data_IF_101743386943
#
_entry.id   IF_101743386943
#
_cell.length_a   1.000
_cell.length_b   1.000
_cell.length_c   1.000
_cell.angle_alpha   90.00
_cell.angle_beta   90.00
_cell.angle_gamma   90.00
#
_symmetry.space_group_name_H-M   'P 1'
#
loop_
_entity.id
_entity.type
_entity.pdbx_description
1 polymer ?
#
# COMPACT_ATOMS: atom_id res chain seq x y z
N UNK A 1 -8.45 4.45 27.78
CA UNK A 1 -9.78 5.11 28.29
C UNK A 1 -10.07 6.27 27.08
N UNK A 2 -8.98 6.82 26.58
CA UNK A 2 -8.63 8.27 25.70
C UNK A 2 -9.25 8.29 24.24
N UNK A 3 -8.83 6.81 23.83
CA UNK A 3 -8.83 6.92 22.38
C UNK A 3 -10.22 7.46 22.13
N UNK A 4 -11.65 6.89 22.24
CA UNK A 4 -12.84 7.09 22.17
C UNK A 4 -12.81 8.94 21.99
N UNK A 5 -12.38 9.77 22.52
CA UNK A 5 -12.27 11.30 21.90
C UNK A 5 -11.60 11.45 20.65
N UNK A 6 -10.58 10.53 20.20
CA UNK A 6 -9.66 11.18 19.10
C UNK A 6 -9.99 10.61 17.96
N UNK A 7 -11.13 9.91 17.23
CA UNK A 7 -11.85 10.04 16.61
C UNK A 7 -12.80 11.38 16.04
N UNK A 8 -13.49 11.38 17.18
CA UNK A 8 -14.79 12.03 17.32
C UNK A 8 -13.74 13.83 17.17
N UNK A 9 -13.12 13.81 17.83
CA UNK A 9 -12.11 15.61 18.37
C UNK A 9 -11.15 15.15 16.51
N UNK A 10 -10.64 14.47 16.02
CA UNK A 10 -10.36 14.95 14.97
C UNK A 10 -11.21 15.36 13.64
N UNK A 11 -12.66 14.57 13.73
CA UNK A 11 -13.75 14.97 12.54
C UNK A 11 -14.24 16.23 12.80
N UNK A 12 -14.36 16.65 14.47
CA UNK A 12 -14.93 17.71 14.64
C UNK A 12 -14.34 18.82 14.21
N UNK A 13 -12.95 18.97 14.24
CA UNK A 13 -11.73 19.91 13.51
C UNK A 13 -11.89 20.10 12.47
N UNK A 14 -12.41 18.75 11.51
CA UNK A 14 -12.23 18.93 9.66
C UNK A 14 -13.24 17.99 9.38
N UNK A 15 -14.45 18.59 9.25
CA UNK A 15 -16.01 17.72 8.99
C UNK A 15 -16.01 16.78 7.66
N UNK A 16 -14.78 17.03 6.75
CA UNK A 16 -14.86 16.61 5.29
C UNK A 16 -13.50 15.78 5.86
N UNK A 17 -13.29 14.96 5.86
CA UNK A 17 -12.30 13.85 6.13
C UNK A 17 -12.66 12.28 5.59
N UNK A 18 -11.43 12.03 5.06
CA UNK A 18 -11.28 10.17 4.58
C UNK A 18 -11.02 9.81 6.13
N UNK A 19 -11.54 8.93 6.65
CA UNK A 19 -11.15 7.83 7.89
C UNK A 19 -10.67 6.63 7.14
N UNK A 20 -9.85 6.14 7.56
CA UNK A 20 -9.15 5.15 7.27
C UNK A 20 -9.50 3.93 8.47
N UNK A 21 -9.72 3.17 8.55
CA UNK A 21 -9.74 2.05 9.11
C UNK A 21 -9.24 0.68 8.58
N UNK A 22 -7.62 0.04 8.71
CA UNK A 22 -6.83 -0.49 8.61
C UNK A 22 -7.13 -1.83 9.22
N UNK A 23 -7.58 -3.06 8.84
CA UNK A 23 -7.64 -4.40 9.19
C UNK A 23 -8.83 -4.49 10.05
N UNK A 24 -9.64 -4.03 9.56
CA UNK A 24 -11.13 -3.95 10.62
C UNK A 24 -11.44 -5.30 11.39
N UNK A 25 -10.82 -6.40 10.18
CA UNK A 25 -11.20 -7.85 11.13
C UNK A 25 -10.50 -8.08 12.27
N UNK A 26 -10.02 -7.53 12.88
CA UNK A 26 -8.50 -7.41 14.34
C UNK A 26 -9.46 -6.46 15.12
N UNK A 27 -10.28 -5.59 15.05
CA UNK A 27 -10.95 -5.13 15.79
C UNK A 27 -12.15 -6.02 16.99
N UNK A 28 -12.64 -5.04 18.34
CA UNK A 28 -12.95 -5.62 19.07
C UNK A 28 -14.38 -5.40 19.07
N UNK A 29 -14.99 -7.03 18.85
CA UNK A 29 -16.97 -6.62 18.90
C UNK A 29 -17.29 -5.45 19.01
N UNK A 30 -17.12 -4.57 19.95
CA UNK A 30 -17.60 -3.25 20.61
C UNK A 30 -17.68 -2.02 19.22
N UNK A 31 -16.16 -2.58 19.05
CA UNK A 31 -16.42 -1.30 17.62
C UNK A 31 -17.38 -1.19 16.42
N UNK A 32 -17.29 -3.10 16.40
CA UNK A 32 -18.90 -2.84 15.28
C UNK A 32 -20.04 -2.19 15.59
N UNK A 33 -20.68 -2.28 17.10
CA UNK A 33 -21.16 -2.03 17.55
C UNK A 33 -21.41 -0.40 17.17
N UNK A 34 -20.46 0.59 17.54
CA UNK A 34 -19.89 2.08 17.27
C UNK A 34 -19.96 2.25 15.73
N UNK A 35 -19.31 1.27 15.00
CA UNK A 35 -19.34 1.57 13.36
C UNK A 35 -21.02 1.12 12.84
N UNK A 36 -21.38 0.44 13.09
CA UNK A 36 -22.99 0.78 13.25
C UNK A 36 -23.65 1.89 13.57
N UNK A 37 -23.54 2.28 14.25
CA UNK A 37 -24.37 3.60 15.06
C UNK A 37 -23.93 4.56 14.08
N UNK A 38 -22.22 4.75 13.86
CA UNK A 38 -21.75 5.67 12.56
C UNK A 38 -22.37 5.07 11.31
N UNK A 39 -22.80 4.03 10.88
CA UNK A 39 -23.43 3.85 9.63
C UNK A 39 -24.75 4.34 9.57
N UNK A 40 -25.53 4.36 10.49
CA UNK A 40 -27.28 4.36 10.44
C UNK A 40 -27.28 6.01 10.95
N UNK A 41 -26.71 6.40 11.62
CA UNK A 41 -26.94 7.71 12.20
C UNK A 41 -26.44 9.23 11.79
N UNK A 42 -25.01 8.87 11.15
CA UNK A 42 -23.90 9.40 10.55
C UNK A 42 -23.43 9.87 12.08
N UNK A 43 -23.78 10.00 13.14
CA UNK A 43 -22.82 10.41 14.08
C UNK A 43 -22.55 9.45 15.30
N UNK A 44 -21.60 9.94 16.43
CA UNK A 44 -21.16 9.61 17.43
C UNK A 44 -20.75 10.84 18.79
N UNK A 45 -21.49 10.20 19.22
CA UNK A 45 -21.49 10.84 21.14
C UNK A 45 -20.08 10.57 21.47
N UNK A 46 -19.35 11.16 22.15
CA UNK A 46 -17.54 11.25 22.44
C UNK A 46 -18.03 10.90 24.34
N UNK A 47 -17.25 10.21 24.93
CA UNK A 47 -17.11 10.11 26.68
C UNK A 47 -17.67 11.23 27.37
N UNK A 48 -17.53 12.08 26.77
CA UNK A 48 -17.80 13.52 27.60
C UNK A 48 -19.25 13.62 26.55
N UNK A 49 -20.13 13.42 26.07
CA UNK A 49 -21.44 13.58 25.74
C UNK A 49 -21.60 14.83 24.80
N UNK A 50 -20.54 14.68 24.25
CA UNK A 50 -20.84 15.60 22.93
C UNK A 50 -20.93 15.03 21.43
N UNK A 51 -21.80 15.07 20.92
CA UNK A 51 -22.08 14.52 19.66
C UNK A 51 -21.21 15.25 18.40
N UNK A 52 -21.09 14.58 17.65
CA UNK A 52 -20.39 14.86 16.34
C UNK A 52 -21.23 14.43 15.00
N UNK A 53 -21.21 15.14 14.33
CA UNK A 53 -21.30 14.61 12.89
C UNK A 53 -20.62 14.04 11.75
N UNK A 54 -20.40 13.18 11.42
CA UNK A 54 -19.85 11.89 10.10
C UNK A 54 -20.33 12.09 8.64
N UNK A 55 -21.29 13.20 8.53
CA UNK A 55 -22.09 12.96 7.32
C UNK A 55 -21.66 13.78 6.20
N UNK A 56 -20.40 14.02 6.88
CA UNK A 56 -19.87 14.69 5.13
C UNK A 56 -18.41 13.11 5.27
N UNK A 57 -17.71 12.74 6.77
CA UNK A 57 -16.74 12.04 5.91
C UNK A 57 -17.01 10.60 5.51
N UNK A 58 -15.83 10.38 4.09
CA UNK A 58 -15.67 9.06 3.73
C UNK A 58 -15.26 8.16 4.92
N UNK A 59 -15.64 7.10 4.76
CA UNK A 59 -15.41 5.81 5.77
C UNK A 59 -14.74 4.85 4.40
N UNK A 60 -13.34 4.46 5.01
CA UNK A 60 -12.72 3.49 3.94
C UNK A 60 -11.80 2.36 5.65
N UNK A 61 -12.90 1.33 5.05
CA UNK A 61 -12.00 0.03 5.68
C UNK A 61 -11.34 -1.15 4.55
N UNK A 62 -9.97 -1.60 5.38
CA UNK A 62 -9.26 -2.39 4.85
C UNK A 62 -9.67 -4.00 5.55
N UNK A 63 -9.38 -5.44 5.10
CA UNK A 63 -9.51 -6.38 5.24
C UNK A 63 -8.48 -7.23 4.84
N UNK A 64 -7.93 -8.31 5.45
CA UNK A 64 -7.20 -9.16 4.85
C UNK A 64 -7.76 -10.62 4.84
N UNK A 65 -9.13 -10.63 5.07
CA UNK A 65 -10.83 -11.60 4.86
C UNK A 65 -10.51 -12.37 3.42
N UNK A 66 -9.93 -13.63 3.56
CA UNK A 66 -9.80 -14.33 2.00
C UNK A 66 -8.63 -14.40 1.27
N UNK A 67 -7.48 -13.66 1.71
CA UNK A 67 -6.07 -13.30 1.33
C UNK A 67 -6.16 -15.19 0.91
N UNK A 68 -5.82 -16.02 1.58
CA UNK A 68 -5.44 -17.40 1.08
C UNK A 68 -6.56 -18.39 -0.49
N UNK A 69 -7.54 -17.63 0.16
CA UNK A 69 -9.08 -18.13 -1.29
C UNK A 69 -8.78 -17.49 -2.87
N UNK A 70 -8.40 -15.87 -2.53
CA UNK A 70 -7.87 -15.15 -3.48
C UNK A 70 -6.66 -15.75 -4.08
N UNK A 71 -5.45 -15.89 -3.13
CA UNK A 71 -4.27 -16.37 -3.67
C UNK A 71 -4.20 -18.11 -4.76
N UNK A 72 -5.09 -19.11 -3.59
CA UNK A 72 -5.36 -20.34 -4.33
C UNK A 72 -6.01 -20.14 -5.52
N UNK A 73 -7.12 -19.36 -5.81
CA UNK A 73 -8.20 -19.31 -7.16
C UNK A 73 -7.16 -18.58 -8.21
N UNK A 74 -6.42 -17.31 -7.74
CA UNK A 74 -5.10 -16.78 -8.55
C UNK A 74 -4.42 -17.57 -9.11
N UNK A 75 -3.55 -18.84 -8.53
CA UNK A 75 -2.61 -19.07 -8.89
C UNK A 75 -3.51 -20.99 -9.99
N UNK A 76 -5.07 -20.87 -9.51
CA UNK A 76 -5.68 -22.17 -10.76
C UNK A 76 -6.12 -21.11 -12.10
N UNK A 77 -6.02 -20.09 -12.04
CA UNK A 77 -6.82 -19.31 -13.05
C UNK A 77 -7.87 -18.71 -13.21
N UNK A 78 -8.90 -19.31 -11.53
CA UNK A 78 -10.27 -19.34 -11.55
C UNK A 78 -10.67 -17.79 -11.22
N UNK A 79 -10.54 -16.59 -11.88
CA UNK A 79 -10.68 -15.48 -11.66
C UNK A 79 -11.77 -15.04 -11.38
N UNK A 80 -12.78 -15.64 -11.91
CA UNK A 80 -13.99 -15.54 -11.88
C UNK A 80 -15.37 -15.86 -10.51
N UNK A 81 -14.52 -16.44 -9.67
CA UNK A 81 -14.67 -17.22 -8.60
C UNK A 81 -14.31 -16.68 -7.36
N UNK A 82 -13.02 -15.58 -7.59
CA UNK A 82 -12.54 -14.71 -5.92
C UNK A 82 -13.15 -13.91 -5.22
N UNK A 83 -14.25 -13.14 -6.62
CA UNK A 83 -15.46 -12.43 -5.94
C UNK A 83 -16.13 -12.94 -4.93
N UNK A 84 -17.04 -13.67 -5.98
CA UNK A 84 -17.94 -14.44 -4.53
C UNK A 84 -17.29 -15.45 -3.82
N UNK A 85 -16.40 -16.01 -3.95
CA UNK A 85 -15.75 -16.78 -2.44
C UNK A 85 -15.66 -15.74 -1.31
N UNK A 86 -14.61 -14.54 -2.09
CA UNK A 86 -14.22 -13.71 -0.87
C UNK A 86 -15.41 -12.81 -0.10
N UNK A 87 -16.74 -12.61 -0.42
CA UNK A 87 -17.95 -12.22 -0.58
C UNK A 87 -18.57 -13.01 0.87
N UNK A 88 -18.64 -14.46 0.25
CA UNK A 88 -18.69 -15.63 1.41
C UNK A 88 -18.18 -15.53 2.39
N UNK A 89 -17.09 -15.26 2.69
CA UNK A 89 -15.89 -15.23 3.52
C UNK A 89 -16.31 -14.07 4.55
N UNK A 90 -16.45 -12.82 3.68
CA UNK A 90 -17.02 -11.70 4.60
C UNK A 90 -18.41 -11.88 5.37
N UNK A 91 -19.22 -12.63 4.69
CA UNK A 91 -20.71 -13.20 4.90
C UNK A 91 -20.78 -13.91 6.44
N UNK A 92 -19.72 -14.70 6.21
CA UNK A 92 -19.17 -15.33 7.41
C UNK A 92 -18.46 -14.92 8.43
N UNK A 93 -17.60 -14.03 8.55
CA UNK A 93 -17.09 -12.86 9.45
C UNK A 93 -17.69 -12.06 10.14
N UNK A 94 -18.27 -11.09 9.24
CA UNK A 94 -18.99 -9.86 10.08
C UNK A 94 -20.69 -9.97 9.83
N UNK A 95 -21.43 -9.37 10.95
CA UNK A 95 -22.95 -9.64 11.19
C UNK A 95 -23.64 -9.03 9.41
N UNK A 96 -24.70 -9.96 9.28
CA UNK A 96 -25.14 -9.29 8.26
C UNK A 96 -25.81 -8.04 8.19
N UNK A 97 -26.16 -7.28 9.39
CA UNK A 97 -26.60 -5.86 9.47
C UNK A 97 -25.12 -4.94 9.12
N UNK A 98 -23.96 -5.14 9.51
CA UNK A 98 -22.70 -4.50 9.25
C UNK A 98 -22.26 -4.46 7.90
N UNK A 99 -22.81 -5.90 7.44
CA UNK A 99 -22.27 -5.78 5.66
C UNK A 99 -23.35 -5.00 5.12
N UNK A 100 -24.75 -5.25 5.59
CA UNK A 100 -25.68 -4.00 4.82
C UNK A 100 -25.34 -3.10 4.78
N UNK A 101 -24.56 -2.01 5.26
CA UNK A 101 -24.19 -0.65 5.48
C UNK A 101 -23.36 -0.52 4.73
N UNK A 102 -22.57 -1.25 4.17
CA UNK A 102 -21.70 -1.01 3.54
C UNK A 102 -21.92 -0.81 1.96
N UNK A 103 -22.01 0.24 1.29
CA UNK A 103 -21.90 0.54 -0.09
C UNK A 103 -21.17 0.33 -0.55
N UNK A 104 -19.79 0.03 -0.39
CA UNK A 104 -19.70 -0.98 -1.96
C UNK A 104 -18.25 -1.51 -1.09
N UNK A 105 -17.79 -2.88 -1.65
CA UNK A 105 -16.80 -3.82 -1.42
C UNK A 105 -15.84 -4.03 -2.39
N UNK A 106 -15.02 -3.60 -2.61
CA UNK A 106 -14.44 -3.92 -3.31
C UNK A 106 -12.61 -4.91 -3.34
N UNK A 107 -13.21 -6.41 -3.93
CA UNK A 107 -12.42 -7.04 -3.64
C UNK A 107 -10.47 -6.75 -4.86
N UNK A 108 -9.57 -6.67 -4.16
CA UNK A 108 -8.20 -6.08 -4.95
C UNK A 108 -7.58 -7.44 -4.92
N UNK A 109 -7.49 -8.08 -6.57
CA UNK A 109 -6.60 -9.37 -6.66
C UNK A 109 -5.29 -8.96 -6.53
N UNK A 110 -4.13 -10.02 -6.52
CA UNK A 110 -3.37 -10.13 -7.06
C UNK A 110 -2.08 -9.73 -7.53
N UNK A 111 -1.14 -9.17 -7.26
CA UNK A 111 -0.62 -8.20 -8.02
C UNK A 111 0.29 -9.17 -9.44
N UNK A 112 0.37 -9.17 -10.89
CA UNK A 112 0.59 -9.85 -11.55
C UNK A 112 2.62 -8.74 -11.77
N UNK A 113 3.26 -9.81 -12.43
CA UNK A 113 4.84 -9.57 -12.59
C UNK A 113 4.76 -7.95 -13.40
N UNK A 114 4.43 -8.30 -14.31
CA UNK A 114 3.99 -6.56 -14.90
C UNK A 114 3.52 -5.59 -14.55
N UNK A 115 2.89 -5.77 -13.49
CA UNK A 115 2.28 -4.53 -12.46
C UNK A 115 2.95 -4.48 -11.42
N UNK A 116 3.95 -5.42 -10.93
CA UNK A 116 4.90 -5.05 -10.00
C UNK A 116 5.90 -4.25 -10.62
N UNK A 117 6.46 -4.38 -12.35
CA UNK A 117 7.50 -3.85 -12.97
C UNK A 117 6.76 -2.15 -13.26
N UNK A 118 5.56 -2.10 -13.62
CA UNK A 118 4.84 -0.73 -13.45
C UNK A 118 5.14 -0.04 -12.09
N UNK A 119 5.32 -1.01 -10.92
CA UNK A 119 5.21 -0.11 -9.83
C UNK A 119 6.85 0.20 -9.46
N UNK A 120 7.75 -0.66 -9.50
CA UNK A 120 9.09 -0.68 -9.90
C UNK A 120 9.49 0.68 -10.83
N UNK A 121 8.75 0.99 -12.13
CA UNK A 121 9.15 2.37 -12.75
C UNK A 121 8.79 3.30 -12.00
N UNK A 122 7.41 3.20 -11.08
CA UNK A 122 6.98 4.59 -10.57
C UNK A 122 7.97 5.06 -9.11
N UNK A 123 8.35 3.91 -8.87
CA UNK A 123 9.27 3.96 -7.41
C UNK A 123 10.86 4.72 -7.80
N UNK A 124 11.54 4.30 -9.04
CA UNK A 124 12.52 4.44 -9.76
C UNK A 124 12.62 6.21 -10.24
N UNK A 125 11.22 6.59 -10.72
CA UNK A 125 10.84 7.80 -11.18
C UNK A 125 10.84 8.70 -10.12
N UNK A 126 10.18 8.29 -8.75
CA UNK A 126 10.67 9.11 -7.47
C UNK A 126 12.33 9.40 -7.15
N UNK A 127 12.90 8.44 -7.27
CA UNK A 127 14.38 8.39 -6.86
C UNK A 127 15.01 9.41 -8.04
N UNK A 128 14.34 9.05 -9.26
CA UNK A 128 15.21 9.82 -10.12
C UNK A 128 14.79 11.94 -9.77
N UNK A 129 13.83 11.90 -9.40
CA UNK A 129 13.37 13.51 -9.20
C UNK A 129 14.18 14.01 -7.76
N UNK A 130 14.74 12.59 -6.85
CA UNK A 130 15.31 13.60 -6.24
C UNK A 130 16.71 13.42 -6.77
N UNK A 131 17.02 12.99 -7.51
CA UNK A 131 18.55 12.68 -7.92
C UNK A 131 18.66 13.98 -8.79
N UNK A 132 17.75 14.71 -9.64
CA UNK A 132 18.35 15.40 -10.13
C UNK A 132 17.81 17.05 -9.60
N UNK A 133 17.30 17.12 -8.23
CA UNK A 133 17.66 18.55 -7.35
C UNK A 133 19.04 18.66 -6.97
N UNK A 134 20.40 17.12 -7.23
CA UNK A 134 21.67 17.57 -7.55
C UNK A 134 22.39 17.20 -8.67
N UNK A 135 21.70 17.48 -9.42
CA UNK A 135 21.81 17.80 -10.75
C UNK A 135 22.34 15.79 -11.31
N UNK A 136 21.62 14.93 -10.91
CA UNK A 136 22.11 13.36 -11.41
C UNK A 136 20.94 12.92 -11.66
N UNK A 137 21.15 11.70 -12.42
CA UNK A 137 19.79 11.03 -12.76
C UNK A 137 20.77 9.33 -12.90
N UNK A 138 19.35 8.67 -12.82
CA UNK A 138 19.76 7.09 -12.74
C UNK A 138 19.25 6.52 -13.84
N UNK A 139 20.06 5.42 -14.61
CA UNK A 139 18.74 4.61 -15.62
C UNK A 139 19.64 3.31 -15.40
N UNK A 140 18.46 2.29 -15.40
CA UNK A 140 18.48 0.97 -15.08
C UNK A 140 18.51 0.23 -16.07
N UNK A 141 19.33 -0.84 -16.50
CA UNK A 141 19.61 -1.74 -17.89
C UNK A 141 18.25 -2.44 -18.15
N UNK A 142 17.69 -3.57 -18.72
CA UNK A 142 16.54 -4.72 -18.39
C UNK A 142 16.91 -5.84 -17.64
N UNK A 143 18.18 -6.01 -17.23
CA UNK A 143 18.14 -6.82 -16.20
C UNK A 143 18.35 -6.86 -15.18
N UNK A 144 18.53 -5.20 -14.37
CA UNK A 144 18.60 -4.50 -13.51
C UNK A 144 17.25 -4.43 -13.13
N UNK A 145 16.77 -4.09 -13.87
CA UNK A 145 15.02 -4.08 -13.42
C UNK A 145 14.21 -5.30 -13.39
N UNK A 146 14.14 -6.25 -14.15
CA UNK A 146 14.31 -7.64 -14.04
C UNK A 146 14.82 -8.66 -12.49
N UNK A 147 16.18 -8.15 -12.26
CA UNK A 147 16.56 -8.25 -10.80
C UNK A 147 15.72 -7.73 -9.42
N UNK A 148 15.54 -6.71 -9.53
CA UNK A 148 14.70 -5.68 -9.04
C UNK A 148 13.34 -6.26 -8.76
N UNK A 149 12.47 -6.65 -9.69
CA UNK A 149 10.95 -7.03 -9.93
C UNK A 149 11.18 -8.63 -9.06
N UNK A 150 12.18 -9.40 -9.38
CA UNK A 150 11.79 -10.85 -9.34
C UNK A 150 12.66 -10.58 -7.70
N UNK A 151 13.32 -10.05 -7.31
CA UNK A 151 14.05 -9.64 -5.74
C UNK A 151 12.57 -8.99 -5.05
N UNK A 152 12.04 -8.34 -5.38
CA UNK A 152 10.79 -7.10 -5.28
C UNK A 152 9.39 -8.18 -5.06
N UNK A 153 9.40 -9.15 -5.86
CA UNK A 153 8.10 -9.92 -5.52
C UNK A 153 7.61 -11.19 -4.38
N UNK A 154 7.13 -11.20 -4.23
CA UNK A 154 5.98 -12.12 -3.56
C UNK A 154 5.08 -12.53 -3.16
N UNK A 155 4.42 -13.53 -3.70
CA UNK A 155 3.03 -14.36 -4.12
C UNK A 155 2.41 -14.33 -2.79
N UNK A 156 2.68 -13.70 -1.40
CA UNK A 156 2.19 -13.48 -0.42
C UNK A 156 1.87 -11.74 0.17
N UNK A 157 2.94 -11.16 0.34
CA UNK A 157 3.38 -9.70 0.55
C UNK A 157 3.09 -9.17 -0.35
N UNK A 158 3.17 -9.14 -1.86
CA UNK A 158 3.16 -9.06 -2.86
C UNK A 158 4.28 -7.68 -3.47
N UNK A 159 4.10 -6.29 -3.76
CA UNK A 159 4.95 -5.62 -3.86
C UNK A 159 5.31 -4.81 -2.86
N UNK A 160 5.60 -5.38 -1.62
CA UNK A 160 5.64 -4.57 -0.25
C UNK A 160 7.20 -4.87 -0.35
N UNK A 161 7.87 -6.13 -0.93
CA UNK A 161 9.21 -6.34 -0.51
C UNK A 161 9.92 -5.46 -1.27
N UNK A 162 9.21 -4.78 -2.95
CA UNK A 162 9.75 -4.23 -3.53
C UNK A 162 10.59 -2.74 -3.04
N UNK A 163 10.00 -1.89 -2.50
CA UNK A 163 10.61 -0.82 -1.56
C UNK A 163 12.09 -1.27 -1.24
N UNK A 164 12.03 -2.47 -0.49
CA UNK A 164 13.15 -3.14 0.15
C UNK A 164 14.23 -3.53 -0.40
N UNK A 165 14.11 -4.20 -1.77
CA UNK A 165 14.93 -4.62 -2.98
C UNK A 165 15.40 -3.29 -3.65
N UNK A 166 14.46 -2.01 -3.73
CA UNK A 166 15.60 -1.27 -4.78
C UNK A 166 15.92 -0.15 -3.26
N UNK A 167 15.35 -0.24 -2.46
CA UNK A 167 16.90 0.08 -1.44
C UNK A 167 17.64 -0.53 -1.15
N UNK A 168 17.99 -1.86 -0.96
CA UNK A 168 19.00 -2.82 -1.08
C UNK A 168 20.01 -2.46 -2.28
N UNK A 169 19.56 -3.02 -3.58
CA UNK A 169 20.24 -2.86 -4.98
C UNK A 169 20.41 -1.86 -5.31
N UNK A 170 19.68 -0.86 -4.89
CA UNK A 170 19.78 0.68 -5.72
C UNK A 170 20.46 1.65 -4.88
N UNK A 171 19.72 2.10 -3.63
CA UNK A 171 19.64 3.11 -3.22
C UNK A 171 20.92 2.73 -2.49
N UNK A 172 21.52 2.31 -1.33
CA UNK A 172 22.24 1.64 -0.90
C UNK A 172 24.02 1.65 -1.88
N UNK A 173 23.85 0.56 -2.69
CA UNK A 173 25.15 1.20 -3.64
C UNK A 173 24.95 2.40 -3.90
N UNK A 174 24.29 3.01 -4.51
CA UNK A 174 24.33 4.19 -5.13
C UNK A 174 24.76 5.45 -4.56
N UNK A 175 24.11 5.81 -2.81
CA UNK A 175 24.62 6.45 -1.51
C UNK A 175 26.51 6.20 -1.48
N UNK A 176 26.85 4.99 -1.35
CA UNK A 176 27.80 4.52 -1.18
C UNK A 176 28.99 5.15 -2.27
N UNK A 177 28.66 5.19 -3.53
CA UNK A 177 29.27 5.70 -4.90
C UNK A 177 29.49 6.94 -4.68
N UNK A 178 27.96 7.73 -4.49
CA UNK A 178 28.05 8.96 -4.27
C UNK A 178 29.32 9.76 -2.97
N UNK A 179 29.56 8.67 -2.19
CA UNK A 179 29.92 9.17 -0.96
C UNK A 179 31.53 9.06 -0.90
N UNK A 180 32.35 7.93 -2.36
CA UNK A 180 33.37 7.71 -2.27
C UNK A 180 33.98 7.87 -3.66
N UNK A 181 33.44 8.86 -4.45
CA UNK A 181 33.65 8.94 -5.67
C UNK A 181 33.97 10.53 -5.85
N UNK A 182 34.32 11.27 -6.41
CA UNK A 182 34.55 12.48 -7.14
C UNK A 182 33.32 12.74 -8.55
N UNK A 183 32.25 13.42 -8.34
CA UNK A 183 31.21 13.09 -8.74
C UNK A 183 30.85 14.80 -9.79
N UNK A 184 32.27 15.56 -9.70
CA UNK A 184 31.48 16.79 -10.30
C UNK A 184 31.40 16.49 -11.55
N UNK A 185 31.68 15.60 -12.45
CA UNK A 185 31.84 16.39 -13.50
C UNK A 185 30.08 14.59 -14.44
N UNK A 186 29.96 13.98 -13.23
CA UNK A 186 28.88 13.07 -13.40
C UNK A 186 27.50 13.81 -13.22
N UNK A 187 26.97 13.38 -14.76
CA UNK A 187 25.48 13.78 -14.67
C UNK A 187 24.41 12.69 -14.92
N UNK A 188 25.24 11.59 -15.33
CA UNK A 188 24.22 10.51 -15.09
C UNK A 188 24.82 9.25 -14.27
N UNK A 189 24.69 8.42 -13.92
CA UNK A 189 24.72 7.06 -13.31
C UNK A 189 23.86 5.62 -13.76
N UNK A 190 24.91 4.48 -14.39
CA UNK A 190 23.92 3.61 -15.08
C UNK A 190 24.13 2.19 -14.31
N UNK A 191 23.23 2.01 -14.31
CA UNK A 191 22.70 0.37 -12.82
C UNK A 191 22.80 -0.54 -13.98
N UNK A 192 23.71 -1.46 -13.91
CA UNK A 192 23.25 -2.63 -15.07
C UNK A 192 23.85 -4.28 -14.12
N UNK A 193 22.76 -5.14 -14.77
CA UNK A 193 22.59 -6.48 -14.38
C UNK A 193 23.62 -7.12 -14.40
N UNK A 194 25.01 -7.63 -13.95
CA UNK A 194 26.32 -8.33 -14.38
C UNK A 194 25.65 -9.50 -13.40
N UNK A 195 27.12 -9.97 -12.84
CA UNK A 195 26.05 -10.98 -11.69
C UNK A 195 25.88 -10.87 -10.04
N UNK A 196 25.99 -9.27 -9.73
CA UNK A 196 25.59 -8.62 -8.58
C UNK A 196 25.40 -7.06 -9.48
N UNK A 197 24.04 -6.15 -8.90
CA UNK A 197 24.42 -4.42 -9.73
C UNK A 197 25.57 -3.87 -8.95
N UNK A 198 26.42 -4.19 -9.94
CA UNK A 198 26.96 -2.71 -9.91
C UNK A 198 26.86 -1.67 -10.32
N UNK A 199 27.34 -0.95 -10.02
CA UNK A 199 27.27 0.84 -10.08
C UNK A 199 28.59 0.78 -10.18
N UNK A 200 29.05 1.69 -11.02
CA UNK A 200 28.47 2.30 -12.37
C UNK A 200 29.55 2.36 -13.25
N UNK A 201 29.08 2.74 -14.83
CA UNK A 201 29.69 3.15 -15.89
C UNK A 201 28.91 4.37 -15.56
N UNK A 202 30.62 5.41 -16.17
CA UNK A 202 29.98 6.97 -15.77
C UNK A 202 30.50 7.20 -17.30
N UNK A 203 29.36 8.41 -17.40
CA UNK A 203 29.61 9.10 -18.45
C UNK A 203 29.45 10.85 -18.41
N UNK A 204 30.32 10.64 -18.77
CA UNK A 204 31.24 12.86 -19.15
C UNK A 204 30.39 12.84 -20.38
#
# INVERSE_FOLDING_TARGET
YEQGGYLTEAVRRRPYSLILLDEIEKAHGDVFNILLQLLDDGRLTDGHGRTVDFSNCVLVMTSNLGSEAIQALSESGDQERIEPTVMGIVAQHFRPEFVNRIDDIVVFQPLTEVEIGRIADLQLMSLNRRLAEQGLSIVLDEGATEAIVTAGYDPVYGARPLKRAIQKMVENPLADALLSMDLSDVTQLEAVSYTHLTLPTIYS
#
